data_IF_393266099521
#
_entry.id   IF_393266099521
#
_cell.length_a   1.000
_cell.length_b   1.000
_cell.length_c   1.000
_cell.angle_alpha   90.00
_cell.angle_beta   90.00
_cell.angle_gamma   90.00
#
_symmetry.space_group_name_H-M   'P 1'
#
loop_
_entity.id
_entity.type
_entity.pdbx_description
1 polymer ?
#
# COMPACT_ATOMS: atom_id res chain seq x y z
N UNK A 1 10.49 0.24 37.31
CA UNK A 1 9.29 -0.30 36.82
C UNK A 1 7.98 0.80 36.81
N UNK A 2 7.91 1.65 35.54
CA UNK A 2 7.09 2.68 35.28
C UNK A 2 5.91 2.28 34.34
N UNK A 3 4.74 1.94 34.63
CA UNK A 3 4.12 1.58 34.15
C UNK A 3 3.52 2.65 33.43
N UNK A 4 3.30 3.30 32.08
CA UNK A 4 3.28 4.32 31.75
C UNK A 4 0.99 4.22 31.44
N UNK A 5 0.66 4.87 31.92
CA UNK A 5 -0.66 4.56 31.69
C UNK A 5 -1.30 4.86 30.56
N UNK A 6 -2.03 4.28 29.79
CA UNK A 6 -3.01 4.71 28.69
C UNK A 6 -4.10 4.82 28.93
N UNK A 7 -3.74 6.68 28.54
CA UNK A 7 -4.83 7.05 28.82
C UNK A 7 -6.76 7.06 27.74
N UNK A 8 -7.79 6.87 28.90
CA UNK A 8 -8.98 6.67 28.69
C UNK A 8 -9.78 6.92 27.57
N UNK A 9 -8.98 7.30 26.75
CA UNK A 9 -9.40 8.85 25.80
C UNK A 9 -10.35 8.08 24.29
N UNK A 10 -10.28 7.00 23.80
CA UNK A 10 -10.89 6.40 23.03
C UNK A 10 -11.92 5.77 22.78
N UNK A 11 -12.68 5.52 24.05
CA UNK A 11 -13.88 4.94 23.76
C UNK A 11 -15.20 5.40 23.54
N UNK A 12 -15.45 6.85 23.58
CA UNK A 12 -16.60 7.91 23.72
C UNK A 12 -17.14 8.59 22.41
N UNK A 13 -16.66 7.65 21.48
CA UNK A 13 -17.08 8.46 20.04
C UNK A 13 -18.05 7.20 19.05
N UNK A 14 -19.30 6.89 19.67
CA UNK A 14 -20.23 6.29 18.81
C UNK A 14 -21.78 6.50 19.35
N UNK A 15 -22.31 7.63 18.10
CA UNK A 15 -23.59 7.47 18.26
C UNK A 15 -23.92 8.12 16.99
N UNK A 16 -24.69 7.27 16.34
CA UNK A 16 -26.36 7.94 15.28
C UNK A 16 -25.46 8.31 13.95
N UNK A 17 -26.50 8.04 12.64
CA UNK A 17 -26.87 8.12 11.70
C UNK A 17 -26.16 7.52 10.17
N UNK A 18 -27.18 7.60 9.32
CA UNK A 18 -27.17 6.60 8.62
C UNK A 18 -26.50 6.97 6.87
N UNK A 19 -26.30 5.92 6.55
CA UNK A 19 -25.36 5.58 5.11
C UNK A 19 -23.69 6.14 5.18
N UNK A 20 -22.87 6.62 6.27
CA UNK A 20 -21.95 6.67 6.96
C UNK A 20 -22.17 5.62 7.62
N UNK A 21 -22.50 4.63 7.93
CA UNK A 21 -22.72 3.21 8.38
C UNK A 21 -20.95 2.19 8.17
N UNK A 22 -21.37 2.54 6.92
CA UNK A 22 -20.92 1.41 6.28
C UNK A 22 -18.91 1.48 6.35
N UNK A 23 -18.69 3.06 6.37
CA UNK A 23 -17.35 3.09 6.36
C UNK A 23 -16.90 4.09 7.73
N UNK A 24 -18.20 3.96 8.57
CA UNK A 24 -17.60 3.68 10.12
C UNK A 24 -16.87 2.40 11.04
N UNK A 25 -18.02 1.64 10.09
CA UNK A 25 -17.29 0.10 10.51
C UNK A 25 -16.21 0.03 10.60
N UNK A 26 -15.67 -0.04 9.07
CA UNK A 26 -14.29 -0.31 9.34
C UNK A 26 -13.15 0.59 9.68
N UNK A 27 -13.54 1.72 9.99
CA UNK A 27 -12.18 2.33 10.40
C UNK A 27 -12.27 2.02 12.23
N UNK A 28 -13.69 1.55 12.50
CA UNK A 28 -13.69 1.10 13.67
C UNK A 28 -12.64 -0.27 14.29
N UNK A 29 -13.41 -1.01 13.25
CA UNK A 29 -12.55 -2.28 13.11
C UNK A 29 -10.74 -2.09 12.33
N UNK A 30 -10.58 -0.95 12.32
CA UNK A 30 -8.82 -0.60 12.00
C UNK A 30 -8.93 -0.22 13.10
N UNK A 31 -9.10 0.69 14.00
CA UNK A 31 -8.81 1.07 15.22
C UNK A 31 -8.81 -0.30 16.12
N UNK A 32 -9.98 -1.03 16.26
CA UNK A 32 -9.62 -2.29 17.14
C UNK A 32 -8.45 -3.32 16.60
N UNK A 33 -8.05 -3.55 15.35
CA UNK A 33 -7.21 -4.33 14.60
C UNK A 33 -5.63 -3.22 15.23
N UNK A 34 -5.79 -2.20 15.32
CA UNK A 34 -4.35 -1.26 15.31
C UNK A 34 -4.14 -1.42 17.02
N UNK A 35 -5.28 -1.54 18.02
CA UNK A 35 -5.01 -1.99 19.54
C UNK A 35 -4.38 -2.81 19.52
N UNK A 36 -4.72 -4.06 18.71
CA UNK A 36 -4.84 -5.47 18.68
C UNK A 36 -3.26 -5.50 17.90
N UNK A 37 -2.92 -5.34 17.32
CA UNK A 37 -1.87 -5.30 16.23
C UNK A 37 -0.40 -3.90 17.62
N UNK A 38 -0.73 -3.67 18.14
CA UNK A 38 0.01 -2.96 18.99
C UNK A 38 0.43 -4.20 20.04
N UNK A 39 -0.24 -4.99 20.75
CA UNK A 39 0.02 -6.01 21.53
C UNK A 39 0.74 -7.32 20.79
N UNK A 40 0.74 -7.53 19.49
CA UNK A 40 1.62 -8.10 18.73
C UNK A 40 2.69 -7.87 18.29
N UNK A 41 2.74 -6.67 17.63
CA UNK A 41 3.93 -5.86 17.55
C UNK A 41 5.16 -5.74 18.83
N UNK A 42 4.76 -5.64 19.74
CA UNK A 42 5.38 -5.62 21.22
C UNK A 42 5.92 -7.66 21.40
N UNK A 43 5.93 -8.51 20.75
CA UNK A 43 6.00 -9.62 20.95
C UNK A 43 6.83 -9.87 19.48
N UNK A 44 7.89 -9.06 19.43
CA UNK A 44 8.87 -9.23 18.34
C UNK A 44 9.26 -10.29 17.79
N UNK A 45 9.03 -11.18 16.88
CA UNK A 45 9.62 -12.80 16.64
C UNK A 45 9.17 -13.20 15.21
N UNK A 46 8.96 -12.36 14.36
CA UNK A 46 8.89 -12.77 12.68
C UNK A 46 10.20 -12.19 12.08
N UNK A 47 11.20 -13.17 11.38
CA UNK A 47 12.39 -12.79 10.66
C UNK A 47 11.64 -12.86 9.88
N UNK A 48 11.57 -11.16 8.85
CA UNK A 48 10.23 -10.93 7.77
C UNK A 48 11.70 -10.25 7.31
N UNK A 49 11.21 -10.02 5.82
CA UNK A 49 11.63 -9.20 4.69
C UNK A 49 10.85 -8.74 3.90
N UNK A 50 10.55 -8.02 3.38
CA UNK A 50 9.93 -7.39 1.62
C UNK A 50 10.74 -6.95 0.56
N UNK A 51 10.32 -7.54 -0.54
CA UNK A 51 10.42 -7.32 -1.50
C UNK A 51 9.52 -6.40 -2.75
N UNK A 52 9.92 -5.23 -2.46
CA UNK A 52 8.97 -4.66 -3.67
C UNK A 52 8.59 -4.63 -5.14
N UNK A 53 7.29 -4.37 -5.65
CA UNK A 53 8.09 -4.42 -7.34
C UNK A 53 6.42 -3.76 -7.64
N UNK A 54 6.55 -3.05 -8.64
CA UNK A 54 5.58 -2.09 -9.13
C UNK A 54 6.18 -1.19 -10.09
N UNK A 55 5.56 0.37 -10.44
CA UNK A 55 6.10 1.14 -11.23
C UNK A 55 6.32 2.44 -10.22
N UNK A 56 6.23 3.33 -11.08
CA UNK A 56 6.36 4.79 -10.71
C UNK A 56 6.10 5.52 -9.39
N UNK A 57 4.23 4.36 -8.68
CA UNK A 57 4.29 4.74 -7.90
C UNK A 57 4.89 4.14 -6.70
N UNK A 58 4.81 2.97 -6.40
CA UNK A 58 5.64 2.24 -5.70
C UNK A 58 7.28 2.89 -5.75
N UNK A 59 7.67 3.09 -6.65
CA UNK A 59 9.50 3.34 -6.53
C UNK A 59 9.89 4.81 -5.79
N UNK A 60 11.19 4.59 -5.48
CA UNK A 60 12.01 5.45 -4.34
C UNK A 60 11.77 7.07 -4.87
N UNK A 61 11.50 7.60 -5.62
CA UNK A 61 11.17 8.94 -5.91
C UNK A 61 12.55 9.68 -6.26
N UNK A 62 13.46 8.94 -6.66
CA UNK A 62 14.86 9.32 -7.20
C UNK A 62 15.20 10.07 -8.40
N UNK A 63 14.48 9.57 -8.86
CA UNK A 63 14.11 10.11 -10.48
C UNK A 63 13.11 10.94 -10.88
N UNK A 64 13.13 11.73 -11.88
CA UNK A 64 12.51 12.38 -12.66
C UNK A 64 11.17 12.09 -13.26
N UNK A 65 9.78 12.68 -12.42
CA UNK A 65 8.47 11.37 -12.72
C UNK A 65 8.47 10.18 -12.15
N UNK A 66 9.05 10.32 -10.71
CA UNK A 66 8.52 9.20 -9.93
C UNK A 66 8.35 9.30 -8.46
N UNK A 67 7.81 8.84 -7.61
CA UNK A 67 7.54 9.30 -6.38
C UNK A 67 6.64 8.23 -5.74
N UNK A 68 6.66 7.18 -4.68
CA UNK A 68 5.67 6.55 -4.76
C UNK A 68 5.61 5.60 -3.05
N UNK A 69 5.06 5.05 -2.84
CA UNK A 69 4.24 4.73 -1.33
C UNK A 69 5.66 4.24 -1.01
N UNK A 70 6.63 3.32 -1.63
CA UNK A 70 7.32 2.23 -1.02
C UNK A 70 8.32 2.48 -0.23
N UNK A 71 8.95 3.33 -0.03
CA UNK A 71 9.57 4.12 1.14
C UNK A 71 9.31 4.49 2.00
N UNK A 72 7.72 5.11 1.96
CA UNK A 72 7.10 5.34 3.19
C UNK A 72 6.45 4.32 4.42
N UNK A 73 6.47 2.92 2.98
CA UNK A 73 5.84 1.47 3.56
C UNK A 73 7.64 1.13 4.08
N UNK A 74 8.50 1.11 3.59
CA UNK A 74 9.89 0.43 4.44
C UNK A 74 9.98 1.41 5.54
N UNK A 75 9.78 2.85 5.89
CA UNK A 75 10.26 3.91 6.75
C UNK A 75 9.45 3.34 8.16
N UNK A 76 8.23 2.22 8.16
CA UNK A 76 7.16 2.09 8.80
C UNK A 76 7.50 0.92 9.25
N UNK A 77 8.60 -0.05 8.88
CA UNK A 77 8.97 -1.22 9.60
C UNK A 77 9.88 -0.74 10.88
N UNK A 78 9.94 -2.05 11.85
CA UNK A 78 11.11 -2.05 12.74
C UNK A 78 12.59 -1.56 12.04
N UNK A 79 13.34 -0.49 12.67
CA UNK A 79 15.05 -0.82 12.09
C UNK A 79 15.77 -2.13 11.67
N UNK A 80 16.16 -2.72 10.97
CA UNK A 80 16.86 -3.74 10.11
C UNK A 80 15.85 -4.93 9.56
N UNK A 81 14.73 -4.58 9.70
CA UNK A 81 13.82 -5.31 8.59
C UNK A 81 14.83 -4.79 7.24
N UNK A 82 14.53 -6.03 6.39
CA UNK A 82 15.02 -5.77 5.21
C UNK A 82 13.64 -5.53 4.01
N UNK A 83 13.69 -4.61 3.53
CA UNK A 83 12.85 -3.50 2.68
C UNK A 83 13.19 -3.38 1.28
N UNK A 84 13.48 -4.32 0.19
CA UNK A 84 14.21 -3.75 -0.94
C UNK A 84 13.05 -3.56 -2.23
N UNK A 85 13.03 -2.41 -2.52
CA UNK A 85 12.16 -1.89 -3.30
C UNK A 85 12.69 -1.82 -4.94
N UNK A 86 12.40 -2.58 -5.34
CA UNK A 86 12.62 -2.81 -7.13
C UNK A 86 11.79 -2.21 -7.48
N UNK A 87 10.76 -1.49 -7.35
CA UNK A 87 10.20 -0.54 -8.64
C UNK A 87 10.78 0.13 -9.34
N UNK A 88 10.41 0.48 -10.58
CA UNK A 88 10.91 0.91 -12.04
C UNK A 88 9.59 2.60 -12.34
N UNK A 89 10.49 3.47 -12.35
CA UNK A 89 9.78 4.48 -12.89
C UNK A 89 9.01 4.17 -14.57
N UNK A 90 7.82 4.29 -14.83
CA UNK A 90 7.33 4.19 -16.34
C UNK A 90 6.84 2.73 -16.29
N UNK A 91 7.08 1.82 -15.34
CA UNK A 91 6.85 0.00 -15.79
C UNK A 91 5.51 -0.05 -15.77
N UNK A 92 5.48 -1.14 -17.11
CA UNK A 92 4.20 -2.19 -17.23
C UNK A 92 4.50 -3.35 -17.01
N UNK A 93 3.90 -4.42 -16.20
CA UNK A 93 4.03 -5.92 -16.25
C UNK A 93 5.43 -5.99 -17.04
N UNK A 94 5.14 -5.85 -18.76
CA UNK A 94 5.43 -6.64 -19.71
C UNK A 94 6.82 -5.75 -19.47
N UNK A 95 7.19 -4.55 -19.62
CA UNK A 95 8.41 -3.95 -19.51
C UNK A 95 9.28 -3.90 -18.06
N UNK A 96 8.64 -4.33 -16.66
CA UNK A 96 8.99 -4.72 -15.68
C UNK A 96 9.81 -6.13 -15.85
N UNK A 97 9.20 -6.83 -16.35
CA UNK A 97 9.89 -8.49 -17.11
C UNK A 97 10.80 -8.29 -18.02
N UNK A 98 10.77 -7.75 -19.00
CA UNK A 98 11.51 -7.82 -20.47
C UNK A 98 12.68 -6.74 -20.12
N UNK A 99 12.68 -5.95 -19.17
CA UNK A 99 13.75 -5.05 -18.75
C UNK A 99 14.26 -5.59 -17.37
N UNK A 100 14.18 -6.59 -17.32
CA UNK A 100 14.89 -7.56 -16.22
C UNK A 100 14.67 -7.16 -14.40
N UNK A 101 13.74 -6.59 -14.37
CA UNK A 101 13.41 -5.85 -13.20
C UNK A 101 12.57 -7.08 -12.03
N UNK A 102 11.62 -7.72 -13.04
CA UNK A 102 11.28 -9.11 -12.42
C UNK A 102 11.99 -10.15 -11.88
N UNK A 103 13.13 -10.15 -12.66
CA UNK A 103 14.00 -11.37 -12.50
C UNK A 103 14.72 -11.09 -11.27
N UNK A 104 15.50 -9.47 -11.17
CA UNK A 104 16.26 -8.72 -10.02
C UNK A 104 15.12 -9.09 -8.65
N UNK A 105 13.83 -8.58 -8.92
CA UNK A 105 12.87 -8.96 -7.72
C UNK A 105 12.92 -10.14 -7.09
N UNK A 106 12.95 -11.46 -8.24
CA UNK A 106 13.00 -12.96 -7.81
C UNK A 106 14.16 -13.21 -7.43
N UNK A 107 15.40 -12.67 -7.67
CA UNK A 107 16.83 -12.95 -7.03
C UNK A 107 16.44 -12.50 -5.78
N UNK A 108 16.55 -11.03 -5.69
CA UNK A 108 15.82 -10.66 -4.34
C UNK A 108 15.48 -11.54 -2.98
N UNK A 109 13.95 -11.91 -3.11
CA UNK A 109 13.47 -12.54 -2.43
C UNK A 109 13.33 -14.15 -2.44
N UNK A 110 14.46 -14.67 -3.42
CA UNK A 110 14.90 -15.91 -3.19
C UNK A 110 16.09 -16.04 -2.17
N UNK A 111 16.98 -14.77 -2.11
CA UNK A 111 18.40 -14.58 -1.38
C UNK A 111 17.98 -14.03 0.02
N UNK A 112 16.34 -13.81 0.57
CA UNK A 112 15.86 -13.35 1.64
C UNK A 112 15.88 -15.18 1.88
N UNK A 113 14.88 -15.90 1.37
CA UNK A 113 14.47 -16.88 2.17
C UNK A 113 15.44 -17.63 2.36
N UNK A 114 16.52 -17.63 1.04
CA UNK A 114 17.71 -18.74 1.34
C UNK A 114 18.26 -18.46 2.66
N UNK A 115 18.11 -16.99 3.21
CA UNK A 115 18.61 -16.57 4.61
C UNK A 115 17.67 -16.67 5.55
N UNK A 116 16.71 -17.92 5.91
CA UNK A 116 15.78 -18.27 6.39
C UNK A 116 15.17 -17.10 6.82
N UNK A 117 14.39 -16.38 6.10
CA UNK A 117 13.32 -15.23 6.55
C UNK A 117 12.06 -15.35 5.58
N UNK A 118 11.09 -15.74 6.62
CA UNK A 118 9.65 -15.11 5.53
C UNK A 118 9.75 -13.63 4.65
N UNK A 119 9.30 -14.34 3.62
CA UNK A 119 9.80 -13.00 2.44
C UNK A 119 8.50 -12.86 2.11
N UNK A 120 8.17 -11.50 2.18
CA UNK A 120 6.60 -10.97 1.02
C UNK A 120 7.43 -10.33 -0.33
N UNK A 121 6.55 -10.73 -1.12
CA UNK A 121 6.72 -9.42 -2.38
C UNK A 121 5.32 -9.13 -2.76
N UNK A 122 5.97 -7.63 -2.55
CA UNK A 122 4.07 -6.75 -2.96
C UNK A 122 4.23 -6.59 -4.04
N UNK A 123 3.20 -6.74 -5.35
CA UNK A 123 3.07 -6.67 -6.48
C UNK A 123 1.90 -5.63 -6.87
N UNK A 124 2.41 -4.34 -7.40
CA UNK A 124 1.00 -3.16 -7.69
C UNK A 124 1.69 -2.63 -8.81
N UNK A 125 0.71 -2.90 -9.84
CA UNK A 125 0.63 -2.41 -11.56
C UNK A 125 -0.50 -1.98 -12.00
N UNK A 126 -0.45 -0.81 -12.85
CA UNK A 126 -1.68 -0.27 -13.43
C UNK A 126 -1.54 0.88 -14.29
N UNK A 127 -0.66 1.37 -13.72
CA UNK A 127 -0.59 3.14 -13.95
C UNK A 127 -0.04 3.19 -15.59
N UNK A 128 0.95 2.29 -15.84
CA UNK A 128 1.31 2.30 -17.08
C UNK A 128 0.80 1.35 -18.19
N UNK A 129 0.37 0.39 -17.51
CA UNK A 129 -0.34 -0.86 -18.37
C UNK A 129 -1.34 -0.58 -18.66
N UNK A 130 -2.41 0.48 -17.75
CA UNK A 130 -3.51 1.34 -18.93
C UNK A 130 -3.52 1.97 -20.05
N UNK A 131 -2.26 2.65 -20.48
CA UNK A 131 -1.99 3.20 -21.99
C UNK A 131 -1.89 2.10 -22.69
N UNK A 132 -1.40 0.64 -22.45
CA UNK A 132 -0.70 0.02 -23.97
C UNK A 132 -1.25 -1.44 -23.79
N UNK A 133 -2.53 -1.93 -22.51
CA UNK A 133 -2.57 -3.20 -22.58
C UNK A 133 -4.56 -3.07 -22.04
N UNK A 134 -4.87 -3.85 -22.14
CA UNK A 134 -6.40 -4.40 -21.38
C UNK A 134 -6.03 -4.70 -19.78
N UNK A 135 -6.83 -4.60 -19.16
CA UNK A 135 -7.18 -4.94 -17.36
C UNK A 135 -6.60 -6.31 -17.58
N UNK A 136 -7.73 -7.33 -18.88
CA UNK A 136 -7.35 -8.54 -18.89
C UNK A 136 -6.13 -9.31 -19.11
N UNK A 137 -5.67 -8.74 -19.79
CA UNK A 137 -3.56 -8.77 -19.94
C UNK A 137 -3.07 -8.48 -19.22
N UNK A 138 -3.05 -7.57 -18.25
CA UNK A 138 -2.05 -6.75 -17.12
C UNK A 138 -2.95 -8.28 -16.05
N UNK A 139 -3.98 -8.30 -16.26
CA UNK A 139 -4.02 -9.37 -14.83
C UNK A 139 -3.56 -11.09 -14.76
N UNK A 140 -3.84 -11.31 -16.54
CA UNK A 140 -2.64 -12.53 -16.64
C UNK A 140 -0.98 -12.49 -16.01
N UNK A 141 -0.83 -11.35 -16.43
CA UNK A 141 0.66 -10.88 -16.22
C UNK A 141 1.14 -11.44 -14.28
N UNK A 142 0.13 -10.77 -14.08
CA UNK A 142 -0.19 -10.42 -12.70
C UNK A 142 0.12 -11.75 -11.70
N UNK A 143 -0.82 -12.94 -12.63
CA UNK A 143 -1.55 -14.21 -11.91
C UNK A 143 -0.06 -14.86 -12.23
N UNK A 144 1.36 -14.88 -13.01
CA UNK A 144 2.08 -15.44 -13.35
C UNK A 144 3.14 -14.94 -12.70
N UNK A 145 3.37 -13.59 -12.39
CA UNK A 145 4.01 -12.88 -11.20
C UNK A 145 3.73 -14.24 -9.75
N UNK A 146 2.14 -13.93 -9.19
CA UNK A 146 2.21 -14.71 -7.94
C UNK A 146 2.57 -15.93 -8.03
N UNK A 147 2.69 -16.98 -9.07
CA UNK A 147 3.24 -18.29 -9.27
C UNK A 147 5.06 -17.96 -8.84
N UNK A 148 5.36 -17.17 -10.20
CA UNK A 148 6.55 -17.23 -9.61
C UNK A 148 7.29 -16.63 -8.15
N UNK A 149 6.76 -16.03 -7.38
CA UNK A 149 7.33 -15.38 -6.36
C UNK A 149 6.71 -16.81 -5.72
N UNK A 150 6.00 -17.60 -5.55
CA UNK A 150 5.60 -18.78 -4.63
C UNK A 150 6.58 -19.81 -5.07
N UNK A 151 7.10 -19.96 -6.52
CA UNK A 151 8.05 -21.11 -6.81
C UNK A 151 9.36 -20.65 -6.24
N UNK A 152 10.01 -19.39 -5.32
CA UNK A 152 11.02 -19.31 -5.09
C UNK A 152 10.92 -19.39 -3.30
N UNK A 153 9.80 -19.78 -2.44
CA UNK A 153 9.49 -19.51 -1.17
C UNK A 153 8.95 -18.42 -0.84
N UNK A 154 8.91 -17.46 -1.57
CA UNK A 154 8.20 -16.59 -0.96
C UNK A 154 6.86 -15.85 -1.24
N UNK A 155 6.14 -15.17 -0.08
CA UNK A 155 4.87 -15.08 -0.54
C UNK A 155 4.19 -13.83 -1.27
N UNK A 156 3.58 -14.01 -2.04
CA UNK A 156 2.99 -12.29 -2.73
C UNK A 156 1.70 -12.05 -2.48
N UNK A 157 1.79 -10.56 -2.39
CA UNK A 157 0.65 -9.67 -1.65
C UNK A 157 0.30 -8.80 -3.18
N UNK A 158 -0.91 -9.03 -3.73
CA UNK A 158 -1.31 -7.81 -4.57
C UNK A 158 -1.93 -6.85 -4.04
N UNK A 159 -1.91 -5.78 -4.65
CA UNK A 159 -1.72 -3.80 -4.21
C UNK A 159 -2.40 -3.28 -5.33
N UNK A 160 -4.11 -2.93 -5.57
CA UNK A 160 -4.23 -2.10 -6.34
C UNK A 160 -3.35 -0.56 -6.34
N UNK A 161 -3.39 -0.01 -7.52
CA UNK A 161 -2.65 1.05 -7.50
C UNK A 161 -3.20 2.11 -7.17
N UNK A 162 -2.69 2.86 -6.29
CA UNK A 162 -3.33 4.20 -5.87
C UNK A 162 -4.07 5.20 -6.88
N UNK A 163 -4.89 5.77 -6.21
CA UNK A 163 -5.53 6.78 -6.91
C UNK A 163 -4.44 7.78 -7.67
N UNK A 164 -5.29 8.43 -8.67
CA UNK A 164 -4.64 10.02 -9.09
C UNK A 164 -5.45 11.21 -8.19
N UNK A 165 -5.31 11.97 -8.35
CA UNK A 165 -5.32 12.91 -7.70
C UNK A 165 -6.36 14.24 -8.44
N UNK A 166 -6.46 13.59 -9.59
CA UNK A 166 -7.70 14.17 -10.98
C UNK A 166 -9.15 14.70 -10.36
N UNK A 167 -9.33 15.54 -10.04
CA UNK A 167 -10.98 15.75 -8.92
C UNK A 167 -11.88 15.90 -10.44
N UNK A 168 -13.18 15.54 -10.50
CA UNK A 168 -14.21 16.20 -11.22
C UNK A 168 -14.69 17.70 -11.31
N UNK A 169 -15.35 18.00 -12.00
CA UNK A 169 -15.73 19.39 -11.80
C UNK A 169 -17.03 19.59 -10.45
N UNK A 170 -16.99 18.56 -9.87
CA UNK A 170 -17.30 19.26 -8.39
C UNK A 170 -16.41 19.55 -7.26
N UNK A 171 -15.28 18.92 -7.81
CA UNK A 171 -14.07 19.25 -6.40
C UNK A 171 -14.20 18.05 -5.09
N UNK A 172 -14.91 17.26 -5.33
CA UNK A 172 -15.78 16.15 -4.51
C UNK A 172 -15.09 14.91 -4.86
N UNK A 173 -15.57 14.57 -6.06
CA UNK A 173 -15.29 12.84 -6.43
C UNK A 173 -14.13 12.80 -7.42
N UNK A 174 -13.36 11.82 -7.55
CA UNK A 174 -12.41 11.71 -8.41
C UNK A 174 -13.12 11.28 -9.99
N UNK A 175 -12.44 11.42 -11.03
CA UNK A 175 -11.80 11.07 -12.53
C UNK A 175 -10.99 9.50 -12.40
N UNK A 176 -11.83 8.65 -11.93
CA UNK A 176 -11.23 7.33 -11.50
C UNK A 176 -11.17 6.63 -13.08
N UNK A 177 -9.96 6.69 -13.99
CA UNK A 177 -9.41 6.27 -14.77
C UNK A 177 -8.79 4.49 -14.92
N UNK A 178 -8.87 4.32 -13.33
CA UNK A 178 -7.95 3.02 -12.76
C UNK A 178 -8.46 1.73 -12.42
N UNK A 179 -10.05 2.22 -12.41
CA UNK A 179 -10.86 1.37 -11.71
C UNK A 179 -10.65 -0.26 -12.62
N UNK A 180 -10.76 -0.17 -13.75
CA UNK A 180 -10.88 -1.55 -14.72
C UNK A 180 -9.43 -2.63 -14.30
N UNK A 181 -8.26 -1.55 -14.02
CA UNK A 181 -6.93 -1.80 -13.42
C UNK A 181 -6.97 -2.59 -12.39
N UNK A 182 -7.54 -2.10 -11.22
CA UNK A 182 -7.28 -2.19 -9.86
C UNK A 182 -8.86 -3.72 -9.61
N UNK A 183 -9.92 -3.81 -10.94
CA UNK A 183 -10.89 -4.60 -10.44
C UNK A 183 -9.86 -5.82 -10.99
N UNK A 184 -9.44 -5.76 -12.36
CA UNK A 184 -8.35 -7.00 -12.42
C UNK A 184 -7.12 -7.31 -11.38
N UNK A 185 -6.47 -6.98 -10.94
CA UNK A 185 -5.57 -6.86 -9.54
C UNK A 185 -6.49 -8.27 -8.34
N UNK A 186 -7.94 -7.62 -8.09
CA UNK A 186 -8.54 -7.91 -7.09
C UNK A 186 -9.00 -9.27 -7.44
N UNK A 187 -9.62 -9.47 -8.79
CA UNK A 187 -10.00 -10.39 -9.05
C UNK A 187 -8.90 -11.92 -9.54
N UNK A 188 -7.09 -11.05 -9.93
CA UNK A 188 -6.54 -12.01 -9.71
C UNK A 188 -5.80 -12.65 -8.31
N UNK A 189 -6.23 -11.87 -7.10
CA UNK A 189 -6.27 -11.98 -5.73
C UNK A 189 -7.20 -12.91 -5.29
N UNK A 190 -8.44 -13.35 -5.78
CA UNK A 190 -9.30 -13.71 -5.79
C UNK A 190 -8.88 -15.35 -5.84
N UNK A 191 -8.74 -15.31 -7.53
CA UNK A 191 -8.54 -16.62 -8.12
C UNK A 191 -7.09 -17.41 -7.70
N UNK A 192 -6.14 -16.50 -7.43
CA UNK A 192 -4.71 -16.73 -6.94
C UNK A 192 -4.92 -17.71 -5.38
N UNK A 193 -5.84 -17.14 -5.25
CA UNK A 193 -5.76 -16.75 -3.01
C UNK A 193 -4.69 -16.04 -2.64
N UNK A 194 -4.35 -14.84 -3.19
CA UNK A 194 -3.47 -14.71 -2.84
C UNK A 194 -3.82 -13.37 -1.66
N UNK A 195 -3.00 -12.50 -0.30
CA UNK A 195 -3.68 -11.78 0.29
C UNK A 195 -3.72 -10.21 -1.03
N UNK A 196 -4.67 -9.39 -0.45
CA UNK A 196 -4.82 -7.77 -1.17
C UNK A 196 -4.43 -6.89 -0.60
N UNK A 197 -4.09 -6.05 -0.88
CA UNK A 197 -4.20 -4.49 0.41
C UNK A 197 -4.83 -3.82 -0.98
N UNK A 198 -6.01 -3.25 -0.89
CA UNK A 198 -7.03 -2.45 -1.35
C UNK A 198 -6.63 -0.91 -1.43
N UNK A 199 -5.42 -0.46 -2.17
CA UNK A 199 -4.57 0.90 -1.67
C UNK A 199 -5.48 1.78 -2.72
N UNK A 200 -6.09 1.40 -3.74
CA UNK A 200 -7.02 1.90 -4.71
C UNK A 200 -8.24 2.93 -4.06
N UNK A 201 -9.04 2.11 -3.42
CA UNK A 201 -10.38 1.97 -2.77
C UNK A 201 -9.70 3.58 -1.62
N UNK A 202 -8.82 2.85 -0.82
CA UNK A 202 -8.86 3.45 0.32
C UNK A 202 -7.42 5.28 0.19
N UNK A 203 -6.92 5.03 -1.17
CA UNK A 203 -6.63 6.29 -1.34
C UNK A 203 -7.64 7.06 -1.88
N UNK A 204 -8.42 6.93 -2.74
CA UNK A 204 -9.42 7.65 -3.52
C UNK A 204 -10.10 8.35 -2.11
N UNK A 205 -10.99 7.58 -0.93
CA UNK A 205 -11.69 7.75 0.13
C UNK A 205 -10.59 8.60 0.43
N UNK A 206 -9.16 8.81 0.82
CA UNK A 206 -8.92 9.83 1.78
C UNK A 206 -8.62 10.55 0.86
N UNK A 207 -8.12 10.78 -0.54
CA UNK A 207 -8.03 12.09 -1.52
C UNK A 207 -9.35 12.84 -1.54
N UNK A 208 -10.66 12.26 -1.67
CA UNK A 208 -11.63 12.77 -1.36
C UNK A 208 -12.23 13.62 -0.67
N UNK A 209 -11.98 12.85 0.79
CA UNK A 209 -12.04 13.36 2.21
C UNK A 209 -11.39 14.89 2.54
N UNK A 210 -9.93 14.92 2.15
CA UNK A 210 -8.75 15.68 2.39
C UNK A 210 -9.33 16.92 1.22
N UNK A 211 -9.97 16.70 0.33
CA UNK A 211 -10.25 17.74 -1.02
C UNK A 211 -8.97 17.69 -1.61
N UNK A 212 -9.31 19.01 -2.81
CA UNK A 212 -7.95 18.86 -3.99
C UNK A 212 -7.15 19.67 -3.50
N UNK A 213 -7.05 20.73 -2.50
CA UNK A 213 -5.87 21.89 -2.12
C UNK A 213 -5.27 20.67 -1.10
N UNK A 214 -5.66 20.11 -0.10
CA UNK A 214 -4.95 19.41 0.49
C UNK A 214 -4.14 18.15 0.06
N UNK A 215 -5.21 17.53 -1.18
CA UNK A 215 -4.46 16.73 -1.94
C UNK A 215 -3.35 16.59 -2.89
N UNK A 216 -3.59 17.97 -3.47
CA UNK A 216 -2.18 18.49 -4.53
C UNK A 216 -1.05 19.04 -3.85
N UNK A 217 -1.36 18.98 -2.06
CA UNK A 217 0.15 19.17 -1.67
C UNK A 217 0.76 17.96 -1.74
N UNK A 218 0.22 16.73 -1.84
CA UNK A 218 0.89 15.00 -1.84
C UNK A 218 1.45 14.91 -3.10
N UNK A 219 1.42 15.83 -4.05
CA UNK A 219 2.13 15.54 -5.48
C UNK A 219 3.58 16.01 -5.51
N UNK A 220 3.87 15.47 -6.44
CA UNK A 220 5.65 15.47 -6.52
C UNK A 220 6.05 16.88 -6.79
N UNK A 221 4.58 17.34 -8.11
CA UNK A 221 4.81 18.66 -8.41
C UNK A 221 3.31 18.90 -8.83
N UNK A 222 3.29 20.57 -8.84
CA UNK A 222 1.71 21.40 -8.85
C UNK A 222 1.04 20.13 -9.88
N UNK A 223 1.44 20.25 -11.20
CA UNK A 223 0.74 19.53 -11.98
C UNK A 223 1.21 17.94 -12.23
N UNK A 224 1.47 17.46 -11.13
CA UNK A 224 1.84 15.88 -11.28
C UNK A 224 1.11 15.11 -10.12
N UNK A 225 -0.43 14.95 -11.08
CA UNK A 225 -1.64 14.14 -10.14
C UNK A 225 -1.41 12.59 -10.14
N UNK A 226 -0.29 12.62 -10.22
CA UNK A 226 0.37 10.96 -10.46
C UNK A 226 1.45 10.81 -9.07
N UNK A 227 2.77 11.37 -9.33
CA UNK A 227 3.46 10.70 -8.08
C UNK A 227 3.40 11.91 -7.35
N UNK A 228 4.08 10.93 -6.30
CA UNK A 228 3.99 11.60 -4.83
C UNK A 228 5.84 12.28 -4.13
N UNK A 229 5.01 13.36 -3.43
CA UNK A 229 6.59 14.35 -2.85
C UNK A 229 6.68 13.15 -1.63
N UNK A 230 7.48 13.67 -0.43
CA UNK A 230 7.96 13.00 0.38
C UNK A 230 7.11 12.61 1.60
N UNK A 231 5.91 13.99 1.70
CA UNK A 231 4.51 13.95 2.65
C UNK A 231 3.35 12.59 2.08
N UNK A 232 3.68 13.07 0.47
CA UNK A 232 2.52 12.03 -0.47
C UNK A 232 2.86 10.29 0.25
N UNK A 233 4.52 10.37 -0.13
CA UNK A 233 5.20 8.83 0.12
C UNK A 233 5.00 8.13 1.65
N UNK A 234 5.17 9.11 2.74
CA UNK A 234 5.23 9.12 4.34
C UNK A 234 3.34 8.66 4.38
N UNK A 235 2.39 8.94 3.77
CA UNK A 235 0.46 9.24 3.97
C UNK A 235 0.66 7.83 3.49
N UNK A 236 0.65 7.82 2.04
CA UNK A 236 0.51 6.36 1.28
C UNK A 236 1.33 5.33 1.85
N UNK A 237 2.52 5.44 2.37
CA UNK A 237 3.18 4.46 2.70
C UNK A 237 3.03 3.91 3.92
N UNK A 238 2.54 4.84 4.89
CA UNK A 238 1.52 4.15 5.83
C UNK A 238 0.45 3.68 5.51
N UNK A 239 -0.57 3.99 4.93
CA UNK A 239 -1.57 3.36 4.45
C UNK A 239 -1.46 2.03 4.08
N UNK A 240 -0.38 1.62 3.36
CA UNK A 240 0.10 0.27 3.12
C UNK A 240 0.10 -0.36 4.01
N UNK A 241 1.03 0.18 4.87
CA UNK A 241 1.42 -0.81 6.55
C UNK A 241 0.35 -1.13 7.42
N UNK A 242 -0.29 0.02 7.43
CA UNK A 242 -1.65 -0.14 7.90
C UNK A 242 -2.50 -1.13 7.43
N UNK A 243 -3.13 -0.99 6.08
CA UNK A 243 -3.73 -1.99 5.14
C UNK A 243 -3.06 -3.42 5.67
N UNK A 244 -1.52 -3.40 5.55
CA UNK A 244 -0.73 -4.92 6.06
C UNK A 244 -1.28 -5.84 7.03
N UNK A 245 -1.09 -4.64 8.16
CA UNK A 245 -1.38 -5.09 9.43
C UNK A 245 -2.60 -5.55 9.77
N UNK A 246 -3.74 -4.72 9.41
CA UNK A 246 -5.32 -4.96 9.24
C UNK A 246 -5.72 -6.80 8.51
N UNK A 247 -5.18 -6.67 7.08
CA UNK A 247 -5.55 -7.96 6.65
C UNK A 247 -4.67 -9.20 6.81
N UNK A 248 -3.22 -8.86 7.82
CA UNK A 248 -2.45 -10.23 7.60
C UNK A 248 -1.75 -10.37 8.58
N UNK A 249 -2.24 -9.62 9.94
CA UNK A 249 -1.57 -10.10 11.39
C UNK A 249 -2.45 -11.24 11.95
N UNK A 250 -2.02 -12.30 12.66
CA UNK A 250 -0.39 -12.15 13.04
C UNK A 250 0.69 -12.54 12.03
N UNK A 251 0.43 -12.93 11.22
CA UNK A 251 1.54 -13.74 10.14
C UNK A 251 2.29 -12.85 9.05
N UNK A 252 2.38 -10.83 9.65
CA UNK A 252 3.10 -10.34 9.15
C UNK A 252 3.86 -9.83 10.30
N UNK A 253 5.21 -9.08 9.77
CA UNK A 253 5.71 -8.80 11.04
C UNK A 253 7.40 -7.55 10.29
N UNK A 254 7.58 -7.26 11.60
CA UNK A 254 7.48 -5.87 12.64
C UNK A 254 7.11 -4.59 11.93
N UNK A 255 6.02 -4.36 11.53
CA UNK A 255 6.06 -2.97 11.18
C UNK A 255 5.20 -2.04 12.48
N UNK A 256 5.97 -1.02 12.76
CA UNK A 256 5.66 0.41 13.88
C UNK A 256 4.82 0.65 13.90
N UNK A 257 4.11 0.68 15.12
CA UNK A 257 2.89 1.40 15.57
C UNK A 257 3.35 2.91 14.95
N UNK A 258 2.24 3.51 14.21
CA UNK A 258 2.07 5.09 14.65
C UNK A 258 0.85 5.71 13.73
N UNK A 259 0.18 5.22 15.50
CA UNK A 259 -1.16 6.38 15.42
C UNK A 259 -1.60 7.48 15.51
N UNK A 260 0.04 8.43 15.31
CA UNK A 260 -0.43 9.93 14.96
C UNK A 260 -0.45 10.13 14.01
N UNK A 261 0.18 9.27 12.82
CA UNK A 261 0.06 9.27 11.58
C UNK A 261 -1.10 8.49 10.96
N UNK A 262 -2.09 7.42 11.43
CA UNK A 262 -2.54 6.52 11.26
C UNK A 262 -4.03 7.27 11.21
N UNK A 263 -4.21 7.64 12.49
CA UNK A 263 -5.52 7.94 13.13
C UNK A 263 -6.33 9.17 12.10
N UNK A 264 -5.10 10.44 11.77
CA UNK A 264 -5.67 11.09 10.81
C UNK A 264 -5.96 10.97 9.11
N UNK A 265 -4.99 10.06 8.81
CA UNK A 265 -5.29 9.02 7.84
C UNK A 265 -6.70 8.74 7.81
N UNK A 266 -7.29 7.72 8.48
CA UNK A 266 -7.69 7.27 8.34
C UNK A 266 -9.03 7.84 9.03
N UNK A 267 -9.27 9.33 9.13
CA UNK A 267 -10.54 9.95 9.95
C UNK A 267 -10.31 10.83 8.61
N UNK A 268 -9.79 11.34 7.35
CA UNK A 268 -10.18 12.05 6.36
C UNK A 268 -9.33 13.37 7.01
N UNK A 269 -8.34 13.06 7.68
CA UNK A 269 -7.84 14.63 8.09
C UNK A 269 -6.20 14.59 7.27
N UNK A 270 -5.92 15.88 6.44
CA UNK A 270 -4.53 15.73 5.68
C UNK A 270 -3.91 15.94 6.67
N UNK A 271 -2.57 15.09 5.75
CA UNK A 271 -1.26 15.30 6.94
C UNK A 271 -0.30 15.64 6.12
N UNK A 272 0.98 16.37 6.80
CA UNK A 272 2.04 17.29 5.86
C UNK A 272 3.35 17.05 7.14
#
# INVERSE_FOLDING_TARGET
MRVVAVSTSLLSLVSLATAAAVTRDRLGDLIVKFTQAEVQWKKGSLNTSYVLAGDSTTANGTTPNSGGWGNGFCASLVPGTPCINRARNGATTVSFRDGGNWNLTIESAKSEVTSGRKTWVTIQFGHNDMKVMTAAAMGANLATFVDEVRAVGAEPILITSLTRRNFNADNVTLNDTLEPWANATIAISQEKKTPLLDLHKWSMWYVEKIGPDAAHRLNRLPDDNTHLNTNGTTVFGRMVADLMAVELLPEIGPILPNISLSLPIWTGKAVY
#
